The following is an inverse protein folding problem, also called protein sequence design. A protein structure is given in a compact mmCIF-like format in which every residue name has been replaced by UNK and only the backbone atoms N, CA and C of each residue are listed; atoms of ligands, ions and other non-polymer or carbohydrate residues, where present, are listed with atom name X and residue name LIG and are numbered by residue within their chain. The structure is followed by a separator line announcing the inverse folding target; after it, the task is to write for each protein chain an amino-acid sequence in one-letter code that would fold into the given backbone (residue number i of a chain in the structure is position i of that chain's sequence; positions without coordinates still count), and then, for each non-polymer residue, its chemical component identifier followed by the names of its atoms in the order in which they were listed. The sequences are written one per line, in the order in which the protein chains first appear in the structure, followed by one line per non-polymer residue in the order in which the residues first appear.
data_IF_334437381817
#
_entry.id   IF_334437381817
#
_cell.length_a   1.000
_cell.length_b   1.000
_cell.length_c   1.000
_cell.angle_alpha   90.00
_cell.angle_beta   90.00
_cell.angle_gamma   90.00
#
_symmetry.space_group_name_H-M   'P 1'
#
loop_
_entity.id
_entity.type
_entity.pdbx_description
1 polymer ?
#
# COMPACT_ATOMS: atom_id res chain seq x y z
N UNK A 1 26.40 18.15 -9.56
CA UNK A 1 25.72 16.82 -9.79
C UNK A 1 24.50 16.92 -9.61
N UNK A 2 23.61 16.39 -11.01
CA UNK A 2 22.31 17.36 -10.88
C UNK A 2 21.07 16.11 -9.96
N UNK A 3 20.40 17.01 -9.37
CA UNK A 3 18.89 17.07 -9.04
C UNK A 3 18.08 16.14 -8.86
N UNK A 4 17.84 15.06 -7.97
CA UNK A 4 16.81 14.41 -8.06
C UNK A 4 15.60 15.27 -6.35
N UNK A 5 14.56 16.14 -7.00
CA UNK A 5 13.72 16.94 -6.47
C UNK A 5 12.97 15.69 -6.48
N UNK A 6 12.52 14.86 -5.61
CA UNK A 6 11.24 13.95 -5.34
C UNK A 6 10.41 14.88 -5.30
N UNK A 7 9.64 14.70 -6.50
CA UNK A 7 7.73 15.51 -6.72
C UNK A 7 6.93 14.62 -5.74
N UNK A 8 6.76 15.78 -4.46
CA UNK A 8 6.11 15.49 -3.59
C UNK A 8 5.19 16.67 -3.51
N UNK A 9 4.72 17.05 -4.73
CA UNK A 9 3.48 17.94 -5.20
C UNK A 9 2.53 17.20 -5.87
N UNK A 10 2.30 15.99 -5.64
CA UNK A 10 0.66 15.16 -6.24
C UNK A 10 -0.10 15.12 -4.95
N UNK A 11 0.10 14.94 -3.43
CA UNK A 11 -0.20 14.60 -2.39
C UNK A 11 -1.31 15.38 -1.73
N UNK A 12 -2.02 16.78 -2.46
CA UNK A 12 -3.23 17.43 -2.02
C UNK A 12 -4.34 17.20 -2.56
N UNK A 13 -3.89 16.36 -3.92
CA UNK A 13 -5.51 16.41 -4.68
C UNK A 13 -6.05 15.22 -4.12
N UNK A 14 -7.91 15.75 -3.59
CA UNK A 14 -8.83 15.15 -3.37
C UNK A 14 -8.73 13.92 -4.35
N UNK A 15 -9.06 12.50 -3.73
CA UNK A 15 -9.07 11.28 -4.57
C UNK A 15 -11.13 11.26 -4.91
N UNK A 16 -11.10 11.25 -6.02
CA UNK A 16 -12.87 10.95 -6.79
C UNK A 16 -13.61 10.93 -5.97
N UNK A 17 -15.35 11.18 -5.15
CA UNK A 17 -16.02 10.49 -4.52
C UNK A 17 -16.12 9.38 -4.00
N UNK A 18 -16.04 8.55 -5.66
CA UNK A 18 -16.39 6.84 -5.53
C UNK A 18 -15.30 6.32 -6.13
N UNK A 19 -13.93 6.58 -5.78
CA UNK A 19 -12.43 5.92 -5.66
C UNK A 19 -12.39 5.48 -4.70
N UNK A 20 -12.24 3.82 -4.93
CA UNK A 20 -12.19 2.76 -3.74
C UNK A 20 -10.65 2.66 -3.49
N UNK A 21 -10.24 2.56 -2.24
CA UNK A 21 -8.68 2.32 -2.09
C UNK A 21 -8.46 0.88 -2.41
N UNK A 22 -7.61 -0.17 -3.04
CA UNK A 22 -6.98 -1.25 -2.75
C UNK A 22 -5.56 -1.29 -2.13
N UNK A 23 -5.35 -2.12 -1.07
CA UNK A 23 -4.00 -2.62 -0.34
C UNK A 23 -3.74 -3.39 -2.00
N UNK A 24 -2.65 -2.71 -1.89
CA UNK A 24 -2.21 -3.71 -3.61
C UNK A 24 -0.56 -3.79 -3.07
N UNK A 25 -0.53 -5.54 -3.12
CA UNK A 25 1.21 -6.09 -3.29
C UNK A 25 1.63 -6.75 -4.43
N UNK A 26 0.66 -6.44 -5.64
CA UNK A 26 1.15 -7.32 -6.66
C UNK A 26 0.83 -8.67 -7.07
N UNK A 27 0.38 -8.97 -5.51
CA UNK A 27 -0.46 -10.35 -5.58
C UNK A 27 -1.51 -10.93 -6.45
N UNK A 28 -1.85 -11.88 -6.62
CA UNK A 28 -3.05 -12.18 -6.89
C UNK A 28 -4.46 -11.75 -6.48
N UNK A 29 -4.56 -11.89 -5.15
CA UNK A 29 -5.71 -11.39 -4.53
C UNK A 29 -5.91 -9.85 -4.39
N UNK A 30 -4.76 -9.61 -4.47
CA UNK A 30 -5.63 -7.77 -4.81
C UNK A 30 -5.14 -7.04 -6.36
N UNK A 31 -4.21 -8.03 -7.31
CA UNK A 31 -4.55 -8.10 -8.69
C UNK A 31 -6.14 -8.27 -8.83
N UNK A 32 -6.67 -9.67 -8.49
CA UNK A 32 -8.00 -9.62 -8.89
C UNK A 32 -9.14 -8.96 -8.16
N UNK A 33 -8.47 -8.18 -6.96
CA UNK A 33 -9.74 -7.28 -6.36
C UNK A 33 -9.95 -6.06 -7.08
N UNK A 34 -8.36 -5.75 -7.27
CA UNK A 34 -8.38 -4.27 -7.95
C UNK A 34 -9.33 -4.44 -9.83
N UNK A 35 -8.79 -5.90 -9.64
CA UNK A 35 -9.54 -6.07 -11.26
C UNK A 35 -11.27 -5.95 -11.33
N UNK A 36 -11.68 -6.91 -10.11
CA UNK A 36 -13.19 -6.40 -9.87
C UNK A 36 -13.77 -5.55 -10.45
N UNK A 37 -13.77 -4.64 -9.46
CA UNK A 37 -13.64 -3.32 -9.23
C UNK A 37 -13.68 -2.49 -10.18
N UNK A 38 -12.82 -2.15 -10.96
CA UNK A 38 -12.25 -2.11 -12.55
C UNK A 38 -13.24 -2.48 -13.78
N UNK A 39 -13.81 -3.60 -13.51
CA UNK A 39 -14.50 -4.53 -14.29
C UNK A 39 -15.90 -3.59 -13.81
N UNK A 40 -16.49 -3.35 -12.86
CA UNK A 40 -17.60 -2.42 -12.35
C UNK A 40 -17.89 -1.37 -12.81
N UNK A 41 -16.84 -0.49 -13.08
CA UNK A 41 -16.53 0.57 -13.85
C UNK A 41 -16.06 1.20 -12.55
N UNK A 42 -15.48 1.28 -11.38
CA UNK A 42 -15.27 1.64 -10.11
C UNK A 42 -13.66 2.21 -10.22
N UNK A 43 -13.75 3.37 -10.21
CA UNK A 43 -12.59 3.96 -9.94
C UNK A 43 -11.46 3.43 -8.82
N UNK A 44 -10.30 2.94 -8.96
CA UNK A 44 -9.40 2.10 -8.24
C UNK A 44 -8.58 3.19 -7.73
N UNK A 45 -7.53 3.11 -6.36
CA UNK A 45 -6.17 4.18 -6.24
C UNK A 45 -6.01 2.60 -5.58
N UNK A 46 -4.50 2.32 -6.19
CA UNK A 46 -3.56 1.51 -5.74
C UNK A 46 -3.13 1.47 -4.29
N UNK A 47 -2.85 1.07 -2.95
CA UNK A 47 -2.11 1.51 -1.82
C UNK A 47 -0.84 0.16 -1.65
N UNK A 48 0.68 0.67 -1.46
CA UNK A 48 1.28 -0.70 -1.78
C UNK A 48 1.78 0.32 0.16
N UNK A 49 2.48 -0.58 0.86
CA UNK A 49 3.05 -0.54 1.92
C UNK A 49 4.55 -0.92 1.51
N UNK A 50 5.70 -0.45 2.30
CA UNK A 50 7.27 -0.86 2.70
C UNK A 50 7.67 -0.03 3.91
N UNK A 51 7.80 -2.06 4.55
CA UNK A 51 8.25 -1.99 5.87
C UNK A 51 9.64 -2.02 5.64
N UNK A 52 10.52 -1.94 5.04
CA UNK A 52 11.74 -2.26 4.48
C UNK A 52 12.14 -3.68 4.56
N UNK A 53 10.93 -4.71 4.83
CA UNK A 53 11.30 -6.32 5.14
C UNK A 53 11.51 -7.08 4.06
N UNK A 54 10.25 -6.39 3.23
CA UNK A 54 9.73 -7.10 1.42
C UNK A 54 10.64 -7.18 0.55
N UNK A 55 11.04 -7.76 0.14
CA UNK A 55 12.11 -7.99 -1.24
C UNK A 55 11.41 -7.94 -2.55
N UNK A 56 9.98 -7.89 -2.67
CA UNK A 56 9.31 -8.41 -4.03
C UNK A 56 8.84 -6.78 -4.68
N UNK A 57 9.94 -6.06 -4.85
CA UNK A 57 9.44 -4.80 -5.27
C UNK A 57 8.77 -4.40 -6.69
N UNK A 58 9.67 -5.60 -7.38
CA UNK A 58 9.76 -5.36 -9.09
C UNK A 58 8.43 -5.94 -9.68
N UNK A 59 7.56 -6.89 -8.85
CA UNK A 59 6.08 -7.51 -9.93
C UNK A 59 5.33 -6.50 -9.55
N UNK A 60 5.23 -5.70 -8.72
CA UNK A 60 4.13 -5.13 -8.01
C UNK A 60 3.87 -3.90 -9.56
N UNK A 61 5.29 -3.45 -9.92
CA UNK A 61 4.92 -2.47 -11.03
C UNK A 61 4.62 -2.96 -12.33
N UNK A 62 5.39 -4.20 -12.65
CA UNK A 62 4.80 -5.00 -14.18
C UNK A 62 2.90 -5.00 -13.86
N UNK A 63 2.80 -5.42 -12.30
CA UNK A 63 1.40 -5.46 -12.71
C UNK A 63 0.44 -4.30 -12.43
N UNK A 64 0.91 -3.25 -12.27
CA UNK A 64 0.18 -2.34 -11.96
C UNK A 64 -0.20 -1.22 -13.55
N UNK A 65 1.15 -1.85 -14.42
CA UNK A 65 0.88 -1.19 -16.29
C UNK A 65 0.39 -2.19 -16.76
N UNK A 66 0.42 -3.41 -16.01
CA UNK A 66 -0.71 -4.86 -16.71
C UNK A 66 -2.14 -4.18 -16.69
N UNK A 67 -2.38 -3.85 -15.58
CA UNK A 67 -3.67 -3.12 -14.94
C UNK A 67 -3.97 -2.27 -15.82
N UNK A 68 -2.85 -0.85 -15.56
CA UNK A 68 -3.32 0.42 -16.64
C UNK A 68 -3.63 0.17 -18.16
N UNK A 69 -2.76 -0.73 -18.81
CA UNK A 69 -2.94 -1.25 -19.87
C UNK A 69 -4.47 -1.82 -20.06
N UNK A 70 -4.63 -2.40 -19.28
CA UNK A 70 -6.02 -3.18 -19.56
C UNK A 70 -7.50 -2.04 -19.48
N UNK A 71 -7.40 -0.97 -18.23
CA UNK A 71 -8.09 -0.50 -18.34
C UNK A 71 -8.32 1.00 -18.09
N UNK A 72 -6.90 1.60 -18.63
CA UNK A 72 -6.96 2.83 -18.87
C UNK A 72 -6.69 3.54 -17.50
N UNK A 73 -6.46 4.86 -17.68
CA UNK A 73 -5.64 5.91 -16.40
C UNK A 73 -7.31 6.65 -15.88
N UNK A 74 -8.38 6.32 -16.45
CA UNK A 74 -9.30 6.86 -15.49
C UNK A 74 -10.10 5.93 -14.61
N UNK A 75 -10.51 4.43 -14.94
CA UNK A 75 -10.37 3.34 -13.79
C UNK A 75 -9.11 3.40 -12.74
N UNK A 76 -7.89 3.24 -13.60
CA UNK A 76 -6.77 3.26 -12.60
C UNK A 76 -6.47 4.67 -12.44
N UNK A 77 -6.47 5.36 -11.05
CA UNK A 77 -6.28 6.54 -10.68
C UNK A 77 -4.88 6.80 -9.95
N UNK A 78 -4.66 6.35 -9.35
CA UNK A 78 -3.16 6.18 -9.10
C UNK A 78 -2.60 5.16 -8.29
N UNK A 79 -1.04 5.15 -7.88
CA UNK A 79 -0.61 4.42 -7.18
C UNK A 79 0.62 4.99 -6.02
N UNK A 80 0.03 4.53 -4.85
CA UNK A 80 1.67 5.17 -4.06
C UNK A 80 1.72 4.42 -3.16
N UNK A 81 3.09 4.23 -2.45
CA UNK A 81 3.84 3.62 -1.75
C UNK A 81 4.02 4.55 -0.39
N UNK A 82 3.46 3.82 0.67
CA UNK A 82 3.64 4.38 1.95
C UNK A 82 5.03 3.76 2.42
N UNK A 83 5.99 4.69 3.39
CA UNK A 83 7.18 3.90 4.21
C UNK A 83 6.00 4.04 5.81
N UNK A 84 6.04 2.74 5.70
CA UNK A 84 5.76 2.43 7.13
C UNK A 84 6.88 1.61 8.07
N UNK A 85 8.07 1.65 7.57
CA UNK A 85 9.21 1.09 8.05
C UNK A 85 9.40 1.78 9.87
N UNK A 86 9.30 3.02 10.26
CA UNK A 86 9.11 3.56 11.54
C UNK A 86 8.45 2.80 12.32
N UNK A 87 6.71 2.78 11.76
CA UNK A 87 6.14 2.11 12.46
C UNK A 87 6.13 0.87 13.33
N UNK A 88 6.73 -0.47 11.51
CA UNK A 88 6.95 -1.41 11.96
C UNK A 88 7.92 -1.74 12.92
N UNK A 89 9.08 -1.05 12.63
CA UNK A 89 10.38 -1.23 13.84
C UNK A 89 9.40 -0.97 15.19
N UNK A 90 9.15 -0.12 15.61
CA UNK A 90 8.65 0.26 17.14
C UNK A 90 7.23 -0.72 17.34
N UNK A 91 6.44 -1.48 16.43
CA UNK A 91 5.70 -2.42 16.55
C UNK A 91 6.29 -4.04 16.78
N UNK A 92 7.08 -3.81 16.04
CA UNK A 92 7.60 -5.30 15.45
C UNK A 92 9.21 -6.17 16.00
N UNK A 93 9.83 -5.08 16.03
CA UNK A 93 11.30 -4.84 16.11
C UNK A 93 11.70 -4.25 17.75
N UNK A 94 11.51 -3.66 17.86
CA UNK A 94 11.96 -2.99 19.21
C UNK A 94 12.03 -3.81 20.08
N UNK A 95 11.04 -4.67 20.83
CA UNK A 95 10.87 -5.54 21.68
C UNK A 95 10.75 -6.91 21.12
N UNK A 96 11.19 -7.55 19.67
CA UNK A 96 11.50 -8.76 19.41
C UNK A 96 12.18 -9.66 20.26
N UNK A 97 13.12 -9.47 21.09
CA UNK A 97 13.70 -10.69 22.14
C UNK A 97 13.03 -11.22 23.01
N UNK A 98 11.95 -9.78 23.57
CA UNK A 98 11.09 -10.14 24.97
C UNK A 98 10.05 -10.94 24.18
N UNK A 99 9.36 -10.48 23.10
CA UNK A 99 8.34 -11.01 22.11
C UNK A 99 8.79 -12.60 22.33
N UNK A 100 9.97 -12.85 21.19
CA UNK A 100 10.01 -14.44 21.54
C UNK A 100 10.71 -14.94 23.08
N UNK A 101 10.99 -14.15 23.84
CA UNK A 101 10.93 -15.23 25.15
C UNK A 101 9.81 -15.29 25.74
N UNK A 102 8.60 -14.52 25.73
CA UNK A 102 7.29 -14.39 26.39
C UNK A 102 6.61 -15.26 25.86
N UNK A 103 6.59 -15.16 24.45
CA UNK A 103 5.09 -16.10 23.41
C UNK A 103 5.71 -17.09 22.94
N UNK A 104 6.69 -17.27 23.03
CA UNK A 104 7.42 -17.89 21.85
C UNK A 104 7.24 -18.03 20.54
N UNK A 105 6.64 -17.35 19.80
CA UNK A 105 6.36 -17.09 18.47
C UNK A 105 6.98 -15.62 18.09
N UNK A 106 6.80 -16.02 16.41
CA UNK A 106 7.14 -14.81 15.77
C UNK A 106 6.47 -13.92 15.40
N UNK A 107 6.34 -12.65 15.78
CA UNK A 107 5.09 -11.64 15.87
C UNK A 107 5.13 -10.71 14.82
N UNK A 108 6.28 -10.91 14.07
CA UNK A 108 6.79 -9.68 13.23
C UNK A 108 5.75 -9.82 11.96
N UNK A 109 5.54 -11.15 11.27
CA UNK A 109 4.65 -10.76 10.23
C UNK A 109 2.97 -10.19 10.80
N UNK A 110 2.68 -10.31 11.78
CA UNK A 110 1.57 -9.89 12.59
C UNK A 110 1.98 -8.20 13.17
N UNK A 111 2.99 -7.76 13.15
CA UNK A 111 3.50 -6.31 13.60
C UNK A 111 3.62 -5.85 11.92
N UNK A 112 4.60 -6.55 10.95
CA UNK A 112 4.46 -5.73 10.01
C UNK A 112 2.59 -5.58 9.23
N UNK A 113 1.67 -6.45 9.33
CA UNK A 113 0.27 -6.22 9.06
C UNK A 113 -0.33 -4.97 9.77
N UNK A 114 0.19 -4.83 10.96
CA UNK A 114 -0.48 -4.00 11.68
C UNK A 114 0.05 -2.94 11.19
N UNK A 115 0.74 -2.07 11.09
CA UNK A 115 1.62 -1.45 10.67
C UNK A 115 1.14 -0.57 9.24
N UNK A 116 1.03 -1.48 8.01
CA UNK A 116 0.17 -1.28 6.98
C UNK A 116 -1.17 -1.17 7.03
N UNK A 117 -1.81 -1.72 8.03
CA UNK A 117 -3.33 -1.03 8.43
C UNK A 117 -3.45 0.10 9.03
N UNK A 118 -2.74 0.01 9.95
CA UNK A 118 -2.66 1.47 10.71
C UNK A 118 -2.65 2.67 9.70
N UNK A 119 -1.49 2.70 9.08
CA UNK A 119 -0.97 3.84 7.89
C UNK A 119 -2.39 3.89 6.56
N UNK A 120 -2.81 2.72 6.29
CA UNK A 120 -3.92 2.98 5.14
C UNK A 120 -4.56 3.16 5.79
N UNK A 121 -5.39 2.96 6.87
CA UNK A 121 -6.61 3.83 7.76
C UNK A 121 -6.23 5.08 7.86
N UNK A 122 -5.10 5.65 8.28
CA UNK A 122 -4.64 7.65 8.51
C UNK A 122 -4.78 8.05 7.02
N UNK A 123 -4.12 7.27 5.97
CA UNK A 123 -4.75 7.59 4.52
C UNK A 123 -5.75 7.79 4.52
N UNK A 124 -6.64 6.97 4.45
CA UNK A 124 -7.93 7.11 3.92
C UNK A 124 -8.58 7.99 4.79
N UNK A 125 -8.42 7.95 5.72
CA UNK A 125 -9.28 9.19 6.99
C UNK A 125 -8.91 10.63 6.30
N UNK A 126 -7.63 10.70 5.91
CA UNK A 126 -6.77 12.09 5.64
C UNK A 126 -7.85 12.35 4.08
N UNK A 127 -8.01 11.41 3.61
CA UNK A 127 -8.33 11.60 1.99
C UNK A 127 -9.72 11.58 2.07
N UNK A 128 -10.25 11.06 2.81
CA UNK A 128 -11.70 11.01 3.03
C UNK A 128 -12.52 9.54 2.14
N UNK A 129 -11.41 8.67 1.91
CA UNK A 129 -11.73 8.06 1.26
C UNK A 129 -12.42 6.29 1.68
N UNK A 130 -12.82 5.54 0.75
CA UNK A 130 -13.16 3.81 1.61
C UNK A 130 -11.95 3.08 0.76
N UNK A 131 -11.41 1.96 1.99
CA UNK A 131 -10.77 1.02 1.79
C UNK A 131 -11.36 -0.08 1.53
#
# INVERSE_FOLDING_TARGET
MSTESLNDTNDTKSLKKDTQVVLFTGGRDSTLTASILMMRNIPVYLLSANSGASVHREVTQYRIEELRKKFGDELLVSHKTLDVSGTFRSIALEQIENDILTDKKNLVVVGEKLAILAHAVDFCLRKNCKL
#
